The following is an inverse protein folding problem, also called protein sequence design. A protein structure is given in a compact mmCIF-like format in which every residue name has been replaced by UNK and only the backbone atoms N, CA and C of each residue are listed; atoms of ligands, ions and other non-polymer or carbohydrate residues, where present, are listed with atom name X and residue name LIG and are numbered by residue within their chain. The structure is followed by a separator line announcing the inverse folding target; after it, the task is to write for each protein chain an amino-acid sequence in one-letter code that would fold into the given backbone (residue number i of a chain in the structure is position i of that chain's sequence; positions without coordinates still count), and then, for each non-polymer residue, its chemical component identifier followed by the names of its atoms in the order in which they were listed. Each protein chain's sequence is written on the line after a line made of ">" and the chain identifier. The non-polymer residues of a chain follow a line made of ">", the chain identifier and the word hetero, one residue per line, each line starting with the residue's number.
data_IF_329459744911
#
_entry.id   IF_329459744911
#
_cell.length_a   1.000
_cell.length_b   1.000
_cell.length_c   1.000
_cell.angle_alpha   90.00
_cell.angle_beta   90.00
_cell.angle_gamma   90.00
#
_symmetry.space_group_name_H-M   'P 1'
#
loop_
_entity.id
_entity.type
_entity.pdbx_description
1 polymer ?
#
# COMPACT_ATOMS: atom_id res chain seq x y z
N UNK A 1 -11.82 -33.62 22.85
CA UNK A 1 -11.96 -34.31 24.61
C UNK A 1 -10.45 -33.42 24.68
N UNK A 2 -10.82 -32.96 26.23
CA UNK A 2 -9.39 -32.49 26.77
C UNK A 2 -8.88 -33.56 27.05
N UNK A 3 -7.44 -33.47 26.93
CA UNK A 3 -6.92 -34.79 27.74
C UNK A 3 -5.69 -34.34 28.85
N UNK A 4 -5.64 -32.95 29.03
CA UNK A 4 -4.69 -32.49 30.21
C UNK A 4 -5.94 -30.96 30.65
N UNK A 5 -6.60 -31.05 31.62
CA UNK A 5 -7.58 -29.84 32.11
C UNK A 5 -6.68 -29.43 33.28
N UNK A 6 -5.02 -29.67 33.50
CA UNK A 6 -4.17 -28.78 34.71
C UNK A 6 -5.15 -29.19 36.15
N UNK A 7 -6.06 -30.22 36.34
CA UNK A 7 -6.31 -30.82 37.64
C UNK A 7 -7.09 -29.11 38.55
N UNK A 8 -7.31 -29.15 39.67
CA UNK A 8 -7.70 -27.87 39.81
C UNK A 8 -7.01 -27.16 40.10
N UNK A 9 -6.57 -26.81 39.49
CA UNK A 9 -5.98 -25.37 38.84
C UNK A 9 -6.75 -24.39 38.40
N UNK A 10 -6.59 -22.97 39.18
CA UNK A 10 -7.92 -22.02 38.94
C UNK A 10 -7.53 -21.62 37.49
N UNK A 11 -8.36 -21.62 36.76
CA UNK A 11 -8.73 -20.93 35.39
C UNK A 11 -8.62 -19.47 35.22
N UNK A 12 -8.06 -18.75 36.78
CA UNK A 12 -8.03 -17.09 36.24
C UNK A 12 -6.93 -17.16 37.68
N UNK A 13 -6.57 -15.26 37.62
CA UNK A 13 -5.44 -14.97 38.67
C UNK A 13 -5.96 -14.92 40.10
N UNK A 14 -5.53 -16.06 40.66
CA UNK A 14 -5.64 -16.70 41.95
C UNK A 14 -4.90 -16.22 43.33
N UNK A 15 -5.48 -15.73 44.05
CA UNK A 15 -4.51 -15.37 45.27
C UNK A 15 -4.18 -16.56 46.12
N UNK A 16 -5.09 -17.35 45.97
CA UNK A 16 -4.43 -18.63 46.55
C UNK A 16 -3.29 -19.45 46.03
N UNK A 17 -3.41 -19.78 44.94
CA UNK A 17 -2.20 -20.21 43.54
C UNK A 17 -1.38 -19.13 42.77
N UNK A 18 -0.99 -18.12 43.10
CA UNK A 18 -0.43 -17.38 42.49
C UNK A 18 0.48 -17.81 41.37
N UNK A 19 0.37 -16.72 40.52
CA UNK A 19 1.71 -17.02 39.19
C UNK A 19 2.42 -16.40 39.09
N UNK A 20 3.96 -17.17 39.18
CA UNK A 20 4.85 -16.35 38.73
C UNK A 20 5.10 -15.96 37.21
N UNK A 21 5.25 -14.54 37.14
CA UNK A 21 5.94 -14.10 35.82
C UNK A 21 6.62 -13.78 35.93
N UNK A 22 7.65 -13.86 34.64
CA UNK A 22 9.13 -13.62 33.93
C UNK A 22 9.39 -11.83 34.16
N UNK A 23 10.28 -11.13 34.94
CA UNK A 23 10.56 -9.63 34.95
C UNK A 23 10.28 -9.31 33.29
N UNK A 24 9.19 -8.09 33.56
CA UNK A 24 9.16 -7.33 31.85
C UNK A 24 10.69 -6.74 31.88
N UNK A 25 11.58 -7.18 31.06
CA UNK A 25 13.06 -6.65 30.24
C UNK A 25 12.75 -5.35 30.15
N UNK A 26 11.92 -4.54 29.62
CA UNK A 26 11.84 -3.14 29.38
C UNK A 26 10.74 -2.02 30.32
N UNK A 27 10.90 -1.27 30.50
CA UNK A 27 9.28 -0.45 30.53
C UNK A 27 8.70 0.13 29.44
N UNK A 28 7.34 0.42 29.66
CA UNK A 28 6.81 0.79 28.35
C UNK A 28 7.24 2.68 27.98
N UNK A 29 8.03 3.13 28.88
CA UNK A 29 8.83 4.37 28.76
C UNK A 29 9.86 4.33 27.98
N UNK A 30 10.58 3.46 28.22
CA UNK A 30 11.78 2.87 27.41
C UNK A 30 11.77 1.99 26.06
N UNK A 31 10.56 2.18 25.47
CA UNK A 31 9.87 1.30 24.39
C UNK A 31 10.54 2.32 23.16
N UNK A 32 11.59 2.16 22.75
CA UNK A 32 12.52 2.57 21.13
C UNK A 32 11.42 2.45 20.43
N UNK A 33 10.39 2.21 20.14
CA UNK A 33 9.20 1.91 18.89
C UNK A 33 8.08 2.96 19.11
N UNK A 34 7.19 3.24 17.93
CA UNK A 34 6.80 4.07 18.11
C UNK A 34 5.13 4.06 18.79
N UNK A 35 5.03 5.13 19.51
CA UNK A 35 3.29 5.45 20.24
C UNK A 35 2.50 5.60 19.47
N UNK A 36 1.20 4.70 19.44
CA UNK A 36 0.34 4.88 18.51
C UNK A 36 -0.61 5.78 19.10
N UNK A 37 -0.68 6.88 18.66
CA UNK A 37 -2.18 8.23 18.93
C UNK A 37 -2.61 8.17 17.75
N UNK A 38 -3.86 8.35 18.36
CA UNK A 38 -5.03 8.74 16.88
C UNK A 38 -6.45 8.27 17.04
N UNK A 39 -7.69 8.63 16.67
CA UNK A 39 -8.91 8.05 16.75
C UNK A 39 -9.15 6.57 15.88
N UNK A 40 -9.85 6.12 16.38
CA UNK A 40 -10.13 5.49 15.09
C UNK A 40 -11.16 5.79 13.91
N UNK A 41 -10.55 5.67 12.75
CA UNK A 41 -10.76 6.20 11.55
C UNK A 41 -11.77 4.94 10.94
N UNK A 42 -12.33 5.56 9.92
CA UNK A 42 -12.61 4.57 8.67
C UNK A 42 -11.96 5.61 7.52
N UNK A 43 -10.48 5.23 7.01
CA UNK A 43 -9.67 5.83 6.13
C UNK A 43 -9.80 5.49 4.92
N UNK A 44 -10.13 6.43 3.81
CA UNK A 44 -9.66 5.83 2.21
C UNK A 44 -8.35 6.52 1.75
N UNK A 45 -7.06 5.53 1.24
CA UNK A 45 -6.45 6.18 0.56
C UNK A 45 -6.26 6.74 -0.80
N UNK A 46 -5.95 8.04 -0.79
CA UNK A 46 -6.02 9.08 -1.65
C UNK A 46 -5.07 8.86 -2.94
N UNK A 47 -4.85 8.98 -4.21
CA UNK A 47 -4.09 8.38 -5.02
C UNK A 47 -3.51 9.58 -5.51
N UNK A 48 -1.97 10.00 -5.28
CA UNK A 48 -1.53 11.49 -5.60
C UNK A 48 0.12 10.51 -6.35
N UNK A 49 0.87 11.62 -7.43
CA UNK A 49 1.94 11.49 -8.29
C UNK A 49 3.35 10.39 -7.76
N UNK A 50 3.26 10.38 -6.21
CA UNK A 50 3.96 9.28 -6.08
C UNK A 50 3.52 7.78 -5.81
N UNK A 51 2.71 7.64 -5.86
CA UNK A 51 2.04 6.19 -6.30
C UNK A 51 2.23 5.94 -7.98
N UNK A 52 3.02 6.77 -8.42
CA UNK A 52 3.42 6.50 -9.56
C UNK A 52 4.96 6.60 -9.63
N UNK A 53 5.75 6.70 -8.94
CA UNK A 53 7.31 7.66 -8.99
C UNK A 53 8.30 6.14 -8.88
N UNK A 54 7.92 5.24 -8.13
CA UNK A 54 8.18 4.16 -7.93
C UNK A 54 8.38 2.67 -9.53
N UNK A 55 6.83 2.69 -9.79
CA UNK A 55 6.60 2.11 -10.94
C UNK A 55 7.37 2.68 -12.20
N UNK A 56 7.12 3.75 -12.00
CA UNK A 56 8.36 4.51 -13.20
C UNK A 56 9.72 4.23 -13.31
N UNK A 57 10.33 4.22 -12.29
CA UNK A 57 11.41 3.86 -11.89
C UNK A 57 11.73 2.52 -12.05
N UNK A 58 11.07 1.53 -11.60
CA UNK A 58 11.40 0.24 -12.12
C UNK A 58 11.00 -0.30 -13.59
N UNK A 59 10.17 1.20 -14.35
CA UNK A 59 10.54 0.30 -15.60
C UNK A 59 11.05 0.94 -16.32
N UNK A 60 11.54 2.08 -15.96
CA UNK A 60 12.89 3.09 -16.90
C UNK A 60 14.39 3.09 -16.43
N UNK A 61 14.61 2.47 -15.15
CA UNK A 61 15.76 2.39 -14.46
C UNK A 61 16.06 0.70 -13.99
N UNK A 62 15.22 -0.14 -14.54
CA UNK A 62 15.56 -1.65 -13.27
C UNK A 62 15.33 -2.26 -14.44
N UNK A 63 14.28 -2.15 -15.27
CA UNK A 63 13.97 -3.14 -16.40
C UNK A 63 14.96 -2.93 -17.18
N UNK A 64 15.09 -4.24 -18.48
CA UNK A 64 15.93 -4.38 -19.31
C UNK A 64 14.74 -3.85 -20.66
N UNK A 65 15.73 -3.77 -22.07
CA UNK A 65 14.50 -3.47 -22.96
C UNK A 65 13.75 -4.84 -23.12
N UNK A 66 14.27 -6.16 -23.24
CA UNK A 66 13.84 -7.60 -22.96
C UNK A 66 12.26 -7.41 -22.05
N UNK A 67 12.84 -7.02 -20.65
CA UNK A 67 11.86 -7.08 -19.60
C UNK A 67 10.73 -6.32 -19.82
N UNK A 68 10.76 -5.01 -20.37
CA UNK A 68 10.04 -4.15 -20.86
C UNK A 68 9.41 -4.70 -22.12
N UNK A 69 9.28 -5.33 -22.45
CA UNK A 69 9.00 -5.51 -24.38
C UNK A 69 7.83 -7.23 -23.33
N UNK A 70 8.57 -7.67 -22.48
CA UNK A 70 7.91 -8.62 -21.97
C UNK A 70 6.45 -8.34 -20.97
N UNK A 71 6.44 -7.00 -20.51
CA UNK A 71 6.33 -6.37 -19.85
C UNK A 71 4.58 -6.20 -20.37
N UNK A 72 4.69 -5.13 -21.71
CA UNK A 72 4.18 -4.98 -22.47
C UNK A 72 3.60 -5.90 -22.86
N UNK A 73 3.50 -7.33 -23.61
CA UNK A 73 3.24 -8.25 -23.95
C UNK A 73 1.93 -9.03 -23.07
N UNK A 74 2.63 -8.79 -21.47
CA UNK A 74 2.04 -9.67 -20.54
C UNK A 74 0.51 -8.91 -20.62
N UNK A 75 0.49 -7.12 -20.52
CA UNK A 75 -0.50 -6.51 -20.49
C UNK A 75 -1.40 -6.62 -21.84
N UNK A 76 -0.91 -6.31 -22.89
CA UNK A 76 -1.36 -6.53 -23.92
C UNK A 76 -2.72 -8.31 -24.34
N UNK A 77 -2.23 -9.01 -23.49
CA UNK A 77 -2.42 -10.19 -23.59
C UNK A 77 -3.15 -10.55 -22.90
N UNK A 78 -3.73 -9.80 -21.70
CA UNK A 78 -4.77 -9.53 -20.37
C UNK A 78 -5.87 -8.94 -21.14
N UNK A 79 -5.70 -7.15 -21.43
CA UNK A 79 -6.16 -6.70 -21.75
C UNK A 79 -7.05 -6.54 -22.94
N UNK A 80 -6.68 -7.58 -23.87
CA UNK A 80 -7.29 -8.27 -24.94
C UNK A 80 -9.11 -8.72 -24.88
N UNK A 81 -9.09 -9.49 -23.80
CA UNK A 81 -10.25 -9.39 -23.57
C UNK A 81 -11.51 -8.44 -22.96
N UNK A 82 -10.96 -7.71 -22.55
CA UNK A 82 -11.51 -6.45 -22.28
C UNK A 82 -12.66 -5.56 -23.27
N UNK A 83 -14.04 -6.04 -23.25
CA UNK A 83 -15.08 -6.09 -23.88
C UNK A 83 -15.49 -4.49 -23.77
N UNK A 84 -15.28 -3.67 -22.61
CA UNK A 84 -15.42 -1.93 -22.76
C UNK A 84 -14.41 -0.94 -23.04
N UNK A 85 -14.72 -0.50 -24.15
CA UNK A 85 -13.24 0.48 -24.45
C UNK A 85 -13.32 1.22 -23.59
N UNK A 86 -14.16 2.35 -22.80
CA UNK A 86 -14.05 2.73 -21.40
C UNK A 86 -13.04 2.47 -20.68
N UNK A 87 -12.84 0.92 -20.04
CA UNK A 87 -12.34 0.31 -19.32
C UNK A 87 -10.69 -0.15 -19.56
N UNK A 88 -10.75 -0.26 -20.94
CA UNK A 88 -9.39 -0.13 -21.84
C UNK A 88 -8.83 1.04 -21.31
N UNK A 89 -9.34 1.79 -22.06
CA UNK A 89 -9.00 3.62 -21.81
C UNK A 89 -8.45 3.81 -20.63
N UNK A 90 -9.03 3.82 -19.42
CA UNK A 90 -8.58 4.21 -18.01
C UNK A 90 -7.78 3.22 -18.02
N UNK A 91 -7.65 1.39 -17.99
CA UNK A 91 -6.07 1.17 -17.93
C UNK A 91 -4.98 1.47 -18.48
N UNK A 92 -5.32 2.19 -20.07
CA UNK A 92 -4.16 2.53 -20.56
C UNK A 92 -4.12 4.11 -19.60
N UNK A 93 -4.66 4.91 -19.06
CA UNK A 93 -4.34 6.35 -18.55
C UNK A 93 -3.58 5.79 -17.12
N UNK A 94 -3.92 4.71 -16.45
CA UNK A 94 -3.12 4.76 -15.45
C UNK A 94 -1.72 3.95 -15.92
N UNK A 95 -1.43 3.35 -17.04
CA UNK A 95 -0.02 3.18 -17.60
C UNK A 95 0.32 4.30 -17.73
N UNK A 96 -0.16 5.39 -18.57
CA UNK A 96 0.50 6.74 -18.83
C UNK A 96 1.13 7.75 -17.61
N UNK A 97 0.34 7.64 -16.38
CA UNK A 97 0.93 7.86 -15.43
C UNK A 97 1.66 7.71 -14.83
N UNK A 98 2.10 5.88 -15.18
CA UNK A 98 3.71 5.27 -14.89
C UNK A 98 4.41 6.06 -16.46
N UNK A 99 4.19 5.37 -17.33
CA UNK A 99 5.41 5.99 -18.50
C UNK A 99 4.63 6.22 -19.77
N UNK A 100 4.42 7.10 -20.52
CA UNK A 100 3.59 7.13 -21.56
C UNK A 100 4.24 6.40 -22.80
N UNK A 101 5.39 5.85 -22.75
CA UNK A 101 5.32 5.15 -23.50
C UNK A 101 5.15 3.37 -23.42
N UNK A 102 5.13 3.09 -22.12
CA UNK A 102 4.40 2.32 -21.79
C UNK A 102 3.14 1.64 -22.23
N UNK A 103 2.05 2.96 -22.07
CA UNK A 103 0.80 2.93 -22.34
C UNK A 103 0.85 3.19 -24.30
N UNK A 104 1.45 3.65 -24.87
CA UNK A 104 1.48 3.64 -26.18
C UNK A 104 2.30 2.40 -26.85
N UNK A 105 3.02 1.74 -26.22
CA UNK A 105 3.43 0.33 -26.77
C UNK A 105 2.12 -0.78 -26.31
N UNK A 106 1.40 -0.44 -25.33
CA UNK A 106 0.12 -1.54 -24.85
C UNK A 106 -0.63 -0.96 -25.67
N UNK A 107 -1.41 0.15 -26.10
CA UNK A 107 -1.94 0.85 -26.59
C UNK A 107 -2.20 -0.36 -28.61
N UNK A 108 -0.82 0.17 -29.27
CA UNK A 108 -0.22 -0.21 -29.98
C UNK A 108 -0.24 -1.74 -30.09
N UNK A 109 -0.08 -2.60 -29.40
CA UNK A 109 -0.32 -4.28 -29.08
C UNK A 109 -2.17 -4.13 -29.33
N UNK A 110 -2.27 -3.51 -28.91
CA UNK A 110 -3.97 -3.76 -28.75
C UNK A 110 -4.78 -3.47 -30.00
N UNK A 111 -3.86 -3.09 -30.73
CA UNK A 111 -4.77 -2.29 -31.57
C UNK A 111 -5.73 -0.89 -31.59
N UNK A 112 -5.44 -0.33 -30.41
CA UNK A 112 -6.08 0.41 -29.82
C UNK A 112 -5.89 2.26 -30.34
N UNK A 113 -6.15 3.37 -29.65
CA UNK A 113 -5.52 4.50 -29.93
C UNK A 113 -4.54 4.68 -29.45
N UNK A 114 -3.30 5.45 -29.59
CA UNK A 114 -2.07 5.88 -28.85
C UNK A 114 -2.60 6.97 -28.45
N UNK A 115 -1.49 7.65 -27.37
CA UNK A 115 -1.80 9.25 -26.78
C UNK A 115 -2.50 9.45 -25.67
N UNK A 116 -3.51 8.33 -24.65
CA UNK A 116 -4.23 7.95 -24.31
C UNK A 116 -3.20 8.88 -23.17
N UNK A 117 -3.98 10.34 -22.71
CA UNK A 117 -3.63 10.89 -21.31
C UNK A 117 -3.44 10.34 -19.99
N UNK A 118 -2.02 10.72 -19.41
CA UNK A 118 -2.29 10.21 -17.79
C UNK A 118 -3.48 10.57 -17.18
N UNK A 119 -3.73 9.88 -16.00
CA UNK A 119 -4.94 10.04 -14.88
C UNK A 119 -4.54 10.95 -14.52
N UNK A 120 -5.86 12.00 -14.22
CA UNK A 120 -5.76 13.22 -13.40
C UNK A 120 -5.09 12.57 -12.03
N UNK A 121 -3.94 13.17 -11.15
CA UNK A 121 -3.57 12.67 -9.46
C UNK A 121 -3.28 13.68 -8.91
N UNK A 122 -3.48 13.91 -7.62
CA UNK A 122 -3.21 14.87 -7.21
C UNK A 122 -1.63 15.07 -7.16
N UNK A 123 -1.21 16.48 -6.58
CA UNK A 123 0.24 16.68 -6.29
C UNK A 123 0.51 16.06 -5.40
N UNK A 124 1.80 15.41 -5.14
CA UNK A 124 2.35 15.13 -3.66
C UNK A 124 2.09 16.15 -2.53
N UNK A 125 2.59 17.12 -2.63
CA UNK A 125 2.11 18.26 -1.53
C UNK A 125 1.26 18.41 -1.15
N UNK A 126 -0.02 17.85 -1.51
CA UNK A 126 -1.62 18.02 -0.95
C UNK A 126 -1.99 17.04 0.06
N UNK A 127 -1.29 15.70 -0.03
CA UNK A 127 -1.39 14.64 0.72
C UNK A 127 -1.04 14.93 2.16
N UNK A 128 -2.03 15.37 3.01
CA UNK A 128 -1.71 15.87 4.80
C UNK A 128 -1.05 14.45 5.23
N UNK A 129 -1.35 13.21 4.55
CA UNK A 129 -0.48 11.86 5.45
C UNK A 129 0.99 12.24 5.15
N UNK A 130 1.16 13.00 4.35
CA UNK A 130 2.86 12.98 4.23
C UNK A 130 3.25 14.13 4.77
N UNK A 131 2.76 15.15 5.90
CA UNK A 131 2.97 15.94 6.79
C UNK A 131 3.52 15.78 8.06
N UNK A 132 5.20 15.78 8.01
CA UNK A 132 5.43 15.39 9.60
C UNK A 132 5.14 16.09 9.93
N UNK A 133 5.15 15.48 11.47
CA UNK A 133 4.15 16.79 12.45
C UNK A 133 2.61 17.30 11.89
N UNK A 134 1.72 16.31 12.54
CA UNK A 134 0.06 17.05 12.09
C UNK A 134 -0.16 18.41 13.06
N UNK A 135 0.79 18.88 13.50
CA UNK A 135 0.60 20.16 14.05
C UNK A 135 -0.58 20.17 15.38
N UNK A 136 -0.94 18.65 16.08
CA UNK A 136 -1.71 18.36 17.62
C UNK A 136 -0.19 19.06 18.51
N UNK A 137 -0.67 20.49 18.64
CA UNK A 137 -0.02 20.77 20.26
C UNK A 137 -0.67 20.46 20.83
N UNK A 138 -0.08 19.13 21.88
CA UNK A 138 -0.75 18.71 22.87
C UNK A 138 -0.73 19.87 24.07
N UNK A 139 -1.98 19.96 24.24
CA UNK A 139 -2.10 21.37 25.67
C UNK A 139 -1.93 20.39 26.82
N UNK A 140 -0.40 20.45 26.85
CA UNK A 140 -0.53 20.52 28.62
C UNK A 140 -1.45 21.27 29.41
N UNK A 141 -2.64 20.88 30.38
CA UNK A 141 -3.04 21.86 31.44
C UNK A 141 -2.50 21.21 32.70
#
# INVERSE_FOLDING_TARGET
>A
MTFVSQGPRPNYQSSISPLTYKPRKYEEKEAKHETWVGNAHLDLTEINALDFEQPRALFQKVMSDTDRAHLVYNFASHMKAIKSPAVRDRQLAVLAAVDQSLSDRVAQALGAPTGVAPIPVAPASESWRLRPAIGLAVKHS
#
